data_IF_568978586095
#
_entry.id   IF_568978586095
#
_cell.length_a   1.000
_cell.length_b   1.000
_cell.length_c   1.000
_cell.angle_alpha   90.00
_cell.angle_beta   90.00
_cell.angle_gamma   90.00
#
_symmetry.space_group_name_H-M   'P 1'
#
loop_
_entity.id
_entity.type
_entity.pdbx_description
1 polymer ?
#
# COMPACT_ATOMS: atom_id res chain seq x y z
N UNK A 1 16.99 -0.55 13.43
CA UNK A 1 16.06 -1.80 14.44
C UNK A 1 14.49 -1.86 13.40
N UNK A 2 14.82 -2.99 13.18
CA UNK A 2 12.86 -3.30 12.58
C UNK A 2 11.94 -3.46 13.10
N UNK A 3 10.74 -3.68 13.20
CA UNK A 3 9.64 -3.93 14.10
C UNK A 3 8.94 -4.65 13.30
N UNK A 4 8.95 -6.19 13.24
CA UNK A 4 8.10 -6.98 12.05
C UNK A 4 7.30 -7.65 12.89
N UNK A 5 6.69 -7.02 14.24
CA UNK A 5 5.47 -7.95 15.07
C UNK A 5 4.19 -7.59 14.48
N UNK A 6 3.03 -8.85 15.28
CA UNK A 6 1.74 -8.15 14.54
C UNK A 6 1.79 -6.84 14.71
N UNK A 7 0.82 -6.29 13.54
CA UNK A 7 0.43 -4.66 13.49
C UNK A 7 -0.41 -4.15 14.48
N UNK A 8 -1.10 -4.96 15.87
CA UNK A 8 -1.39 -4.52 16.46
C UNK A 8 -0.57 -4.46 17.57
N UNK A 9 0.54 -4.67 17.76
CA UNK A 9 1.87 -4.38 18.80
C UNK A 9 3.16 -3.53 18.36
N UNK A 10 2.47 -3.33 17.09
CA UNK A 10 3.95 -2.09 16.32
C UNK A 10 4.15 -1.02 17.43
N UNK A 11 3.06 -0.07 18.06
CA UNK A 11 2.83 0.85 18.76
C UNK A 11 3.81 1.08 20.13
N UNK A 12 3.27 -0.39 20.74
CA UNK A 12 4.15 -0.51 21.88
C UNK A 12 5.44 -0.63 21.51
N UNK A 13 6.08 -2.05 20.61
CA UNK A 13 7.04 -1.69 20.32
C UNK A 13 8.07 -0.76 20.27
N UNK A 14 7.33 0.62 18.86
CA UNK A 14 7.72 1.91 18.68
C UNK A 14 8.47 2.81 19.84
N UNK A 15 7.04 2.13 21.28
CA UNK A 15 7.55 3.36 22.16
C UNK A 15 8.41 3.04 23.03
N UNK A 16 8.47 1.56 23.10
CA UNK A 16 10.04 1.83 23.82
C UNK A 16 11.45 1.66 23.10
N UNK A 17 11.44 1.23 21.80
CA UNK A 17 12.31 2.03 20.95
C UNK A 17 12.67 3.50 20.53
N UNK A 18 11.87 4.29 20.84
CA UNK A 18 11.74 5.71 20.88
C UNK A 18 12.61 6.45 22.48
N UNK A 19 12.20 5.34 23.15
CA UNK A 19 12.90 5.47 24.82
C UNK A 19 14.10 5.40 24.70
N UNK A 20 14.74 3.75 23.82
CA UNK A 20 16.31 4.01 23.52
C UNK A 20 17.03 5.12 22.25
N UNK A 21 18.53 5.14 22.90
CA UNK A 21 19.01 5.65 21.63
C UNK A 21 18.93 5.21 20.21
N UNK A 22 18.16 4.26 19.78
CA UNK A 22 18.54 3.47 18.55
C UNK A 22 18.13 5.08 17.20
N UNK A 23 18.66 5.29 16.68
CA UNK A 23 18.85 6.40 15.33
C UNK A 23 18.11 6.09 14.59
N UNK A 24 17.64 4.95 13.90
CA UNK A 24 16.71 4.12 12.90
C UNK A 24 16.19 3.06 13.26
N UNK A 25 14.81 3.65 13.31
CA UNK A 25 13.48 2.53 13.58
C UNK A 25 12.67 2.52 12.24
N UNK A 26 12.72 1.27 11.67
CA UNK A 26 11.73 0.68 10.36
C UNK A 26 10.53 0.00 10.93
N UNK A 27 9.23 0.26 10.67
CA UNK A 27 8.21 -0.25 11.22
C UNK A 27 7.39 -0.89 9.94
N UNK A 28 7.24 -2.15 10.06
CA UNK A 28 6.57 -2.99 9.00
C UNK A 28 5.20 -2.20 8.93
N UNK A 29 4.51 -2.72 7.43
CA UNK A 29 3.43 -1.66 7.36
C UNK A 29 2.40 -2.83 8.17
N UNK A 30 0.97 -2.59 8.39
CA UNK A 30 0.91 -0.94 8.43
C UNK A 30 1.21 -0.81 9.65
N UNK A 31 1.29 0.57 9.97
CA UNK A 31 2.60 0.94 11.17
C UNK A 31 1.70 1.24 12.25
N UNK A 32 0.57 1.12 12.31
CA UNK A 32 -0.31 0.82 13.12
C UNK A 32 -1.54 0.16 12.76
N UNK A 33 -2.55 -0.47 13.84
CA UNK A 33 -3.72 -1.23 13.75
C UNK A 33 -5.29 -0.92 13.76
N UNK A 34 -5.09 0.92 14.39
CA UNK A 34 -6.58 1.18 15.26
C UNK A 34 -6.41 2.82 14.89
N UNK A 35 -7.43 3.54 14.90
CA UNK A 35 -7.37 4.99 15.02
C UNK A 35 -7.24 5.50 16.11
N UNK A 36 -7.22 4.49 17.49
CA UNK A 36 -7.10 5.24 18.39
C UNK A 36 -5.11 4.87 18.79
N UNK A 37 -4.40 4.00 17.62
CA UNK A 37 -3.05 4.10 17.73
C UNK A 37 -2.65 5.12 16.81
N UNK A 38 -3.01 5.47 15.86
CA UNK A 38 -3.16 6.39 15.13
C UNK A 38 -2.87 7.95 15.44
N UNK A 39 -4.27 8.31 16.90
CA UNK A 39 -3.94 9.30 17.38
C UNK A 39 -2.89 9.69 18.29
N UNK A 40 -2.89 8.40 19.09
CA UNK A 40 -1.09 8.21 19.83
C UNK A 40 -0.10 8.29 19.13
N UNK A 41 0.20 7.46 18.04
CA UNK A 41 0.92 7.84 17.17
C UNK A 41 1.63 9.13 16.72
N UNK A 42 0.43 10.08 15.79
CA UNK A 42 0.39 11.76 16.21
C UNK A 42 0.99 12.53 17.14
N UNK A 43 0.72 12.16 18.35
CA UNK A 43 1.01 12.81 19.53
C UNK A 43 2.75 12.44 19.53
N UNK A 44 2.74 10.89 19.77
CA UNK A 44 4.50 11.10 19.12
C UNK A 44 5.42 11.53 18.26
N UNK A 45 4.78 11.49 17.07
CA UNK A 45 5.45 12.03 15.79
C UNK A 45 6.01 13.62 16.26
N UNK A 46 5.14 14.08 16.41
CA UNK A 46 5.42 15.78 16.88
C UNK A 46 6.21 16.32 17.94
N UNK A 47 7.21 15.21 18.93
CA UNK A 47 8.09 15.14 19.83
C UNK A 47 9.31 15.55 19.00
N UNK A 48 10.35 16.39 19.82
CA UNK A 48 11.38 16.89 18.69
C UNK A 48 12.16 15.62 18.73
N UNK A 49 12.52 15.43 16.88
CA UNK A 49 13.25 14.00 17.10
C UNK A 49 12.87 12.92 16.50
N UNK A 50 11.65 12.68 17.06
CA UNK A 50 10.85 11.48 16.91
C UNK A 50 10.49 11.40 15.40
N UNK A 51 10.11 11.74 14.92
CA UNK A 51 9.54 11.79 13.48
C UNK A 51 10.71 11.54 12.30
N UNK A 52 12.01 11.81 12.61
CA UNK A 52 13.45 11.89 11.95
C UNK A 52 13.90 10.27 11.96
N UNK A 53 13.76 9.65 13.18
CA UNK A 53 13.85 8.02 13.41
C UNK A 53 12.92 7.16 13.02
N UNK A 54 11.85 7.60 12.89
CA UNK A 54 10.98 6.38 12.21
C UNK A 54 10.42 6.38 11.07
N UNK A 55 10.79 5.15 9.99
CA UNK A 55 10.74 5.01 8.79
C UNK A 55 8.81 3.70 8.95
N UNK A 56 7.96 4.61 8.54
CA UNK A 56 7.20 3.83 7.92
C UNK A 56 7.49 2.90 6.45
N UNK A 57 7.39 1.72 7.07
CA UNK A 57 7.76 0.82 5.82
C UNK A 57 6.72 0.08 5.18
N UNK A 58 6.33 0.62 3.97
CA UNK A 58 5.84 0.06 2.93
C UNK A 58 6.32 -0.46 1.84
N UNK A 59 6.70 -2.03 1.38
CA UNK A 59 8.12 -2.06 0.31
C UNK A 59 7.52 -1.57 -1.44
N UNK A 60 6.67 -1.49 -1.22
CA UNK A 60 5.45 -0.91 -2.54
C UNK A 60 6.15 0.31 -2.49
N UNK A 61 6.26 1.33 -1.99
CA UNK A 61 6.91 2.88 -1.83
C UNK A 61 7.85 2.64 -3.33
N UNK A 62 9.10 1.88 -2.82
CA UNK A 62 9.86 1.39 -4.25
C UNK A 62 9.51 1.51 -5.38
N UNK A 63 8.75 1.34 -6.15
CA UNK A 63 8.29 1.00 -7.10
C UNK A 63 7.46 2.45 -8.08
N UNK A 64 8.59 3.04 -7.95
CA UNK A 64 8.75 4.47 -8.98
C UNK A 64 9.61 4.42 -10.21
N UNK A 65 9.53 3.71 -10.88
CA UNK A 65 10.22 3.23 -12.03
C UNK A 65 9.13 4.21 -13.17
N UNK A 66 7.85 4.69 -13.67
CA UNK A 66 7.37 5.64 -13.77
C UNK A 66 8.29 6.81 -13.87
N UNK A 67 8.72 7.08 -12.71
CA UNK A 67 9.26 8.54 -12.59
C UNK A 67 10.22 8.45 -13.05
N UNK A 68 11.52 7.62 -12.33
CA UNK A 68 12.83 7.53 -12.68
C UNK A 68 13.08 7.84 -14.52
N UNK A 69 12.52 6.77 -14.67
CA UNK A 69 12.53 6.87 -16.46
C UNK A 69 11.72 8.09 -17.26
N UNK A 70 11.33 9.12 -16.38
CA UNK A 70 10.62 10.06 -17.23
C UNK A 70 9.85 9.94 -18.54
N UNK A 71 8.85 8.72 -17.90
CA UNK A 71 7.78 8.81 -18.79
C UNK A 71 6.17 9.36 -18.67
N UNK A 72 6.11 10.45 -17.43
CA UNK A 72 5.09 11.30 -17.19
C UNK A 72 6.19 12.54 -16.88
N UNK A 73 6.22 13.80 -17.36
CA UNK A 73 7.26 14.67 -17.16
C UNK A 73 6.20 15.76 -16.18
N UNK A 74 5.20 16.26 -15.54
CA UNK A 74 4.34 16.44 -14.56
C UNK A 74 3.21 15.93 -14.30
N UNK A 75 3.01 15.71 -12.72
CA UNK A 75 1.79 14.67 -12.74
C UNK A 75 0.38 15.67 -13.11
N UNK A 76 0.08 17.20 -14.04
CA UNK A 76 -0.56 17.81 -14.93
C UNK A 76 -1.01 16.81 -15.98
N UNK A 77 -0.14 16.03 -16.42
CA UNK A 77 -0.19 15.36 -17.64
C UNK A 77 -1.31 14.35 -17.46
N UNK A 78 -1.93 13.69 -16.22
CA UNK A 78 -2.57 12.71 -15.40
C UNK A 78 -3.73 13.16 -15.85
N UNK A 79 -5.11 12.47 -16.38
CA UNK A 79 -6.27 12.91 -16.33
C UNK A 79 -7.03 11.52 -15.42
N UNK A 80 -6.40 10.45 -15.31
CA UNK A 80 -7.39 9.90 -14.11
C UNK A 80 -6.46 8.60 -14.06
N UNK A 81 -6.98 7.90 -12.52
CA UNK A 81 -5.84 7.06 -11.96
C UNK A 81 -6.52 5.40 -11.58
N UNK A 82 -5.74 4.33 -12.14
CA UNK A 82 -6.38 3.56 -11.43
C UNK A 82 -5.32 2.34 -11.14
N UNK A 83 -5.96 2.23 -9.83
CA UNK A 83 -4.83 1.18 -8.71
C UNK A 83 -5.54 -0.30 -8.52
N UNK A 84 -4.75 -1.80 -8.45
CA UNK A 84 -4.79 -2.51 -8.57
C UNK A 84 -4.08 -3.78 -7.55
N UNK A 85 -4.58 -3.91 -7.10
CA UNK A 85 -3.85 -5.42 -5.80
C UNK A 85 -4.63 -6.41 -6.10
N UNK A 86 -4.62 -7.47 -6.72
CA UNK A 86 -5.50 -8.82 -7.04
C UNK A 86 -4.25 -10.18 -6.74
N UNK A 87 -4.68 -10.23 -5.51
CA UNK A 87 -3.41 -11.88 -5.35
C UNK A 87 -4.32 -12.86 -6.22
N UNK A 88 -3.06 -13.95 -6.56
CA UNK A 88 -3.66 -15.68 -6.75
C UNK A 88 -4.19 -15.87 -5.26
N UNK A 89 -5.09 -17.03 -5.64
CA UNK A 89 -5.79 -17.47 -4.69
C UNK A 89 -6.05 -19.27 -4.95
N UNK A 90 -5.64 -20.09 -4.07
CA UNK A 90 -6.73 -21.24 -4.23
C UNK A 90 -7.75 -21.50 -3.86
N UNK A 91 -8.33 -23.12 -3.71
CA UNK A 91 -9.32 -23.48 -3.37
C UNK A 91 -9.11 -24.94 -2.80
N UNK A 92 -10.23 -24.49 -1.43
CA UNK A 92 -10.04 -25.63 -0.34
C UNK A 92 -10.70 -27.18 -0.97
N UNK A 93 -10.76 -27.60 -0.02
CA UNK A 93 -11.34 -28.75 -0.27
C UNK A 93 -13.10 -28.82 -0.36
N UNK A 94 -13.55 -27.83 0.17
CA UNK A 94 -14.95 -27.17 -0.06
C UNK A 94 -15.05 -26.74 -1.22
N UNK A 95 -14.15 -26.57 -2.09
CA UNK A 95 -14.49 -25.49 -3.60
C UNK A 95 -14.28 -23.83 -3.27
N UNK A 96 -14.13 -23.82 -1.94
CA UNK A 96 -14.07 -22.29 -1.22
C UNK A 96 -12.96 -21.28 -1.85
N UNK A 97 -12.80 -19.83 -2.14
CA UNK A 97 -11.24 -19.32 -1.90
C UNK A 97 -10.45 -19.98 -0.87
N UNK A 98 -9.47 -19.79 -1.04
CA UNK A 98 -8.37 -19.30 0.06
C UNK A 98 -7.30 -18.61 -0.19
N UNK A 99 -6.69 -17.99 0.43
CA UNK A 99 -5.30 -17.02 0.30
C UNK A 99 -4.06 -18.01 -0.10
N UNK A 100 -2.97 -17.63 -0.20
CA UNK A 100 -1.94 -18.64 -0.66
C UNK A 100 -1.08 -17.86 0.87
N UNK A 101 0.03 -18.75 0.93
CA UNK A 101 1.10 -17.95 1.51
C UNK A 101 1.90 -17.64 0.97
N UNK A 102 2.27 -16.59 1.52
CA UNK A 102 3.20 -15.41 0.51
C UNK A 102 4.78 -16.03 0.05
N UNK A 103 5.09 -17.00 1.67
CA UNK A 103 6.68 -17.56 1.28
C UNK A 103 6.33 -18.93 0.08
N UNK A 104 5.96 -19.50 0.57
CA UNK A 104 5.41 -21.46 0.34
C UNK A 104 4.61 -21.53 -1.13
N UNK A 105 3.62 -20.27 -1.23
CA UNK A 105 2.34 -20.40 -2.24
C UNK A 105 1.61 -21.23 -2.00
N UNK A 106 1.73 -22.05 -0.84
CA UNK A 106 0.52 -23.05 0.03
C UNK A 106 -0.61 -22.54 0.60
N UNK A 107 -2.15 -23.43 0.51
CA UNK A 107 -3.14 -22.72 1.22
C UNK A 107 -2.83 -22.26 2.15
N UNK A 108 -3.04 -21.04 2.33
CA UNK A 108 -2.92 -20.40 4.56
C UNK A 108 -4.50 -20.73 4.92
N UNK A 109 -4.00 -21.71 6.12
CA UNK A 109 -5.08 -22.17 6.72
C UNK A 109 -5.04 -20.65 8.08
N UNK A 110 -4.53 -19.70 7.90
CA UNK A 110 -5.23 -18.64 8.89
C UNK A 110 -6.52 -18.61 8.64
N UNK A 111 -7.11 -17.87 10.12
CA UNK A 111 -8.45 -17.02 9.64
C UNK A 111 -7.88 -15.56 9.97
N UNK A 112 -8.23 -15.17 8.74
CA UNK A 112 -8.20 -13.43 8.54
C UNK A 112 -9.25 -13.15 9.18
N UNK A 113 -9.21 -11.73 9.95
CA UNK A 113 -9.83 -11.20 10.50
C UNK A 113 -9.70 -9.80 10.61
N UNK A 114 -10.71 -9.17 10.63
CA UNK A 114 -10.41 -7.64 10.96
C UNK A 114 -9.44 -6.89 11.83
N UNK A 115 -8.41 -6.23 11.61
CA UNK A 115 -8.33 -4.94 10.52
C UNK A 115 -7.58 -5.94 9.07
N UNK A 116 -7.15 -7.01 8.98
CA UNK A 116 -6.24 -7.74 8.36
C UNK A 116 -6.82 -8.12 7.40
N UNK A 117 -8.34 -7.37 6.48
CA UNK A 117 -8.73 -7.77 5.53
C UNK A 117 -8.10 -6.56 4.50
N UNK A 118 -8.50 -6.69 2.99
CA UNK A 118 -7.96 -6.16 2.29
C UNK A 118 -7.82 -4.74 2.31
N UNK A 119 -8.86 -3.99 2.54
CA UNK A 119 -8.84 -2.25 2.63
C UNK A 119 -7.49 -1.94 3.02
N UNK A 120 -7.11 -2.86 4.50
CA UNK A 120 -6.13 -2.55 5.05
C UNK A 120 -4.40 -3.60 4.85
N UNK A 121 -4.68 -4.09 4.05
CA UNK A 121 -3.40 -4.81 4.44
C UNK A 121 -2.99 -5.06 2.91
N UNK A 122 -3.87 -4.75 2.08
CA UNK A 122 -3.10 -4.58 0.36
C UNK A 122 -3.41 -3.05 -0.10
N UNK A 123 -4.80 -2.20 0.66
CA UNK A 123 -4.66 -0.87 0.10
C UNK A 123 -3.67 -0.13 0.65
N UNK A 124 -3.20 -0.47 1.85
CA UNK A 124 -1.83 0.18 1.94
C UNK A 124 -0.31 0.52 0.75
N UNK A 125 -0.41 -0.59 0.20
CA UNK A 125 0.49 -1.15 -0.87
C UNK A 125 -0.04 -0.18 -2.37
N UNK A 126 -1.17 -0.08 -2.61
CA UNK A 126 -1.74 0.43 -3.19
C UNK A 126 -1.62 2.17 -3.49
N UNK A 127 -2.23 2.39 -1.62
CA UNK A 127 -1.77 3.78 -1.54
C UNK A 127 -0.18 4.50 -1.58
N UNK A 128 0.58 3.31 -0.99
CA UNK A 128 2.07 3.81 -1.00
C UNK A 128 2.52 4.00 -2.34
N UNK A 129 2.78 2.90 -3.29
CA UNK A 129 2.86 3.41 -4.54
C UNK A 129 1.81 4.51 -5.53
N UNK A 130 1.12 5.31 -5.08
CA UNK A 130 0.19 6.35 -5.61
C UNK A 130 0.82 7.47 -5.03
N UNK A 131 1.49 7.57 -3.97
CA UNK A 131 1.36 8.90 -3.14
C UNK A 131 3.07 9.12 -3.87
N UNK A 132 3.65 7.70 -3.36
CA UNK A 132 5.40 8.09 -4.15
C UNK A 132 5.06 9.03 -5.55
N UNK A 133 4.16 8.40 -6.22
CA UNK A 133 4.13 8.88 -7.90
C UNK A 133 3.52 10.02 -7.68
N UNK A 134 2.55 10.29 -6.74
CA UNK A 134 2.20 11.65 -6.90
C UNK A 134 3.02 12.68 -6.40
N UNK A 135 4.16 12.31 -5.34
CA UNK A 135 4.70 13.08 -5.15
C UNK A 135 5.88 13.04 -6.00
N UNK A 136 6.26 12.92 -6.90
CA UNK A 136 7.50 12.72 -7.55
C UNK A 136 7.70 13.47 -8.87
N UNK A 137 5.97 13.52 -9.53
CA UNK A 137 5.19 14.10 -10.26
C UNK A 137 5.23 15.51 -10.30
N UNK A 138 5.11 15.89 -9.25
CA UNK A 138 5.16 17.22 -8.35
C UNK A 138 3.44 17.43 -7.68
N UNK A 139 2.28 16.59 -7.42
CA UNK A 139 1.05 16.58 -7.36
C UNK A 139 0.80 16.81 -5.73
N UNK A 140 0.03 17.25 -5.41
CA UNK A 140 -0.41 17.58 -3.54
C UNK A 140 -0.86 16.44 -2.73
N UNK A 141 -0.88 16.69 -1.65
CA UNK A 141 -1.24 15.35 -0.50
C UNK A 141 -2.60 15.36 -0.33
N UNK A 142 -3.58 16.11 -1.41
CA UNK A 142 -4.80 15.95 -0.94
C UNK A 142 -5.52 14.32 -1.54
N UNK A 143 -6.31 13.87 -0.61
CA UNK A 143 -6.77 12.20 -1.07
C UNK A 143 -8.37 12.24 -0.58
N UNK A 144 -9.17 12.16 -1.78
CA UNK A 144 -10.60 11.96 -1.08
C UNK A 144 -10.56 10.21 -1.50
N UNK A 145 -11.46 9.52 -1.24
CA UNK A 145 -12.05 7.57 -1.36
C UNK A 145 -13.20 7.83 -0.21
N UNK A 146 -13.61 6.71 -0.97
CA UNK A 146 -15.36 6.12 -0.37
C UNK A 146 -15.02 4.59 -1.25
N UNK A 147 -15.38 3.86 0.12
CA UNK A 147 -15.90 2.80 -0.07
C UNK A 147 -16.83 2.14 -1.18
N UNK A 148 -16.82 1.83 -2.31
CA UNK A 148 -17.86 1.74 -3.14
C UNK A 148 -18.81 0.05 -3.06
N UNK A 149 -18.13 -0.68 -2.69
CA UNK A 149 -17.96 -2.29 -2.04
C UNK A 149 -17.00 -2.87 -1.19
N UNK A 150 -17.18 -3.85 -0.44
CA UNK A 150 -16.31 -4.95 0.32
C UNK A 150 -17.35 -5.99 0.73
N UNK A 151 -16.85 -6.94 0.56
CA UNK A 151 -17.32 -8.94 0.85
C UNK A 151 -16.21 -9.34 1.38
N UNK A 152 -16.61 -10.30 2.23
CA UNK A 152 -15.91 -11.12 2.45
C UNK A 152 -15.29 -11.84 1.64
N UNK A 153 -14.41 -13.18 1.95
CA UNK A 153 -13.91 -13.87 1.53
C UNK A 153 -14.82 -15.04 0.09
N UNK A 154 -15.84 -15.29 0.79
CA UNK A 154 -16.90 -15.88 0.08
C UNK A 154 -17.94 -15.29 -1.09
N UNK A 155 -17.50 -13.71 -1.26
CA UNK A 155 -18.10 -12.91 -1.90
C UNK A 155 -19.69 -12.65 -1.26
N UNK A 156 -19.69 -12.35 0.03
CA UNK A 156 -21.16 -12.26 0.89
C UNK A 156 -20.35 -10.35 1.42
N UNK A 157 -22.05 -9.37 1.38
CA UNK A 157 -21.56 -8.54 2.25
C UNK A 157 -21.41 -8.79 3.51
N UNK A 158 -20.93 -7.60 3.67
CA UNK A 158 -20.18 -7.35 4.98
C UNK A 158 -21.49 -6.34 5.96
N UNK A 159 -21.68 -6.93 7.50
CA UNK A 159 -22.89 -6.39 7.81
C UNK A 159 -22.07 -5.33 8.69
N UNK A 160 -22.87 -3.92 9.31
CA UNK A 160 -22.21 -3.10 9.16
C UNK A 160 -22.21 -3.34 10.95
N UNK A 161 -22.47 -4.47 12.00
CA UNK A 161 -22.33 -4.71 13.19
C UNK A 161 -20.97 -6.06 12.96
N UNK A 162 -20.71 -6.19 11.85
CA UNK A 162 -19.47 -7.20 11.81
C UNK A 162 -18.00 -6.91 12.13
N UNK A 163 -17.64 -6.82 13.11
CA UNK A 163 -16.42 -6.90 13.47
C UNK A 163 -15.00 -7.58 13.81
N UNK A 164 -15.39 -8.59 12.99
CA UNK A 164 -14.06 -9.96 12.80
C UNK A 164 -13.78 -10.00 11.63
N UNK A 165 -14.92 -10.45 10.29
CA UNK A 165 -14.55 -10.72 9.26
C UNK A 165 -13.48 -9.75 8.35
N UNK A 166 -12.78 -10.41 8.21
CA UNK A 166 -12.19 -10.11 6.90
C UNK A 166 -12.64 -9.34 5.77
N UNK A 167 -12.44 -8.14 4.98
CA UNK A 167 -12.56 -7.83 3.69
C UNK A 167 -12.15 -9.20 2.52
N UNK A 168 -12.66 -9.66 1.91
CA UNK A 168 -11.62 -10.39 1.13
C UNK A 168 -11.66 -9.59 -0.23
N UNK A 169 -12.18 -8.73 -0.88
CA UNK A 169 -12.64 -7.99 -1.57
C UNK A 169 -12.96 -6.62 -1.66
N UNK A 170 -12.50 -5.40 -2.19
CA UNK A 170 -12.87 -4.20 -1.78
C UNK A 170 -12.59 -3.35 -3.36
N UNK A 171 -13.42 -2.50 -3.53
CA UNK A 171 -13.52 -1.12 -5.14
C UNK A 171 -13.75 0.11 -3.77
N UNK A 172 -12.69 0.55 -3.94
CA UNK A 172 -12.71 2.34 -3.68
C UNK A 172 -12.25 2.95 -4.50
N UNK A 173 -13.24 4.06 -4.57
CA UNK A 173 -12.85 5.52 -5.61
C UNK A 173 -12.64 6.39 -4.59
N UNK A 174 -12.26 7.35 -5.59
CA UNK A 174 -12.36 9.15 -5.40
C UNK A 174 -11.04 9.79 -6.00
N UNK A 175 -10.61 10.46 -5.37
CA UNK A 175 -9.61 11.63 -6.23
C UNK A 175 -8.25 11.66 -5.27
N UNK A 176 -6.98 11.91 -5.84
CA UNK A 176 -5.83 12.35 -5.51
C UNK A 176 -5.51 13.43 -6.50
N UNK A 177 -4.97 14.59 -5.52
CA UNK A 177 -4.93 15.50 -6.21
C UNK A 177 -5.28 16.28 -7.30
N UNK A 178 -6.79 16.19 -7.16
CA UNK A 178 -7.95 16.82 -7.76
C UNK A 178 -8.14 15.58 -9.19
N UNK A 179 -7.40 14.26 -8.94
CA UNK A 179 -7.34 13.29 -10.19
C UNK A 179 -8.13 12.69 -9.75
N UNK A 180 -9.24 11.76 -10.58
CA UNK A 180 -10.21 10.52 -10.24
C UNK A 180 -9.34 9.21 -10.10
N UNK A 181 -9.76 8.50 -9.47
CA UNK A 181 -8.99 7.81 -8.51
C UNK A 181 -10.04 5.99 -8.91
N UNK A 182 -9.87 5.56 -9.02
CA UNK A 182 -10.30 3.76 -8.46
C UNK A 182 -9.36 2.92 -8.26
N UNK A 183 -9.80 2.03 -7.21
CA UNK A 183 -8.85 0.66 -6.32
C UNK A 183 -9.68 -0.05 -6.75
N UNK A 184 -9.22 -1.16 -7.04
CA UNK A 184 -9.61 -2.67 -6.55
C UNK A 184 -8.58 -3.66 -6.22
N UNK A 185 -9.26 -3.89 -4.78
CA UNK A 185 -8.76 -4.99 -4.07
C UNK A 185 -9.19 -6.12 -3.99
N UNK A 186 -8.43 -7.37 -4.27
CA UNK A 186 -8.77 -8.84 -3.86
C UNK A 186 -7.61 -9.70 -3.86
N UNK A 187 -7.65 -10.60 -2.73
CA UNK A 187 -6.95 -11.37 -2.03
C UNK A 187 -7.61 -12.95 -2.56
N UNK A 188 -8.43 -12.98 -3.37
CA UNK A 188 -9.59 -13.75 -3.83
C UNK A 188 -9.33 -14.03 -5.31
N UNK A 189 -8.69 -13.36 -6.08
CA UNK A 189 -8.42 -13.13 -7.66
C UNK A 189 -8.59 -14.49 -8.60
N UNK A 190 -8.67 -16.08 -8.01
CA UNK A 190 -8.40 -17.03 -8.32
C UNK A 190 -7.01 -17.04 -8.24
N UNK A 191 -6.48 -18.54 -9.22
CA UNK A 191 -5.34 -19.09 -9.45
C UNK A 191 -4.52 -18.42 -10.20
N UNK A 192 -4.75 -17.37 -11.14
CA UNK A 192 -3.94 -16.60 -11.92
C UNK A 192 -3.30 -15.18 -11.46
N UNK A 193 -4.10 -14.92 -10.04
CA UNK A 193 -4.44 -13.93 -9.44
C UNK A 193 -5.20 -12.76 -10.40
N UNK A 194 -4.88 -11.73 -10.53
CA UNK A 194 -4.97 -10.24 -11.40
C UNK A 194 -3.97 -9.43 -11.52
N UNK A 195 -3.89 -8.28 -11.19
CA UNK A 195 -3.02 -7.16 -11.70
C UNK A 195 -2.56 -6.47 -10.43
N UNK A 196 -1.57 -6.01 -10.53
CA UNK A 196 -0.46 -5.90 -9.33
C UNK A 196 0.28 -4.33 -9.90
N UNK A 197 -0.91 -3.35 -9.96
CA UNK A 197 -0.93 -2.06 -11.23
C UNK A 197 -1.34 -0.53 -10.21
N UNK A 198 -0.34 0.13 -10.64
CA UNK A 198 -0.41 1.34 -10.81
C UNK A 198 -1.10 1.94 -12.35
N UNK A 199 -1.96 2.56 -12.70
CA UNK A 199 -2.24 2.55 -14.13
C UNK A 199 -2.47 4.02 -14.21
N UNK A 200 -1.78 5.05 -14.95
CA UNK A 200 -2.14 6.55 -15.43
C UNK A 200 -2.50 7.20 -16.81
N UNK A 201 -4.03 7.43 -16.79
CA UNK A 201 -3.91 7.71 -18.28
C UNK A 201 -3.72 9.27 -18.55
N UNK A 202 -3.03 9.82 -19.37
CA UNK A 202 -2.49 10.81 -19.74
C UNK A 202 -3.38 11.82 -20.93
N UNK A 203 -3.67 12.71 -20.47
CA UNK A 203 -4.33 13.92 -21.59
C UNK A 203 -4.02 13.40 -23.31
N UNK A 204 -3.25 13.21 -23.57
CA UNK A 204 -2.78 12.80 -24.70
C UNK A 204 -3.19 11.80 -25.06
N UNK A 205 -3.73 11.16 -24.89
CA UNK A 205 -4.51 9.46 -24.69
C UNK A 205 -3.46 8.28 -24.43
N UNK A 206 -2.45 8.43 -24.11
CA UNK A 206 -1.22 7.30 -23.50
C UNK A 206 -1.76 7.07 -22.23
N UNK A 207 -1.39 5.68 -22.01
CA UNK A 207 -1.50 5.03 -20.80
C UNK A 207 0.23 4.29 -20.01
N UNK A 208 0.26 4.97 -19.20
CA UNK A 208 1.34 4.19 -18.47
C UNK A 208 0.68 2.96 -17.12
N UNK A 209 1.40 1.84 -17.28
CA UNK A 209 0.77 0.60 -16.71
C UNK A 209 2.14 -0.09 -15.80
N UNK A 210 2.58 0.23 -14.45
CA UNK A 210 3.48 -0.19 -14.01
C UNK A 210 2.67 -1.46 -13.17
N UNK A 211 2.55 -2.53 -13.83
CA UNK A 211 2.16 -3.79 -13.24
C UNK A 211 3.65 -4.54 -12.73
N UNK A 212 3.21 -5.38 -11.86
CA UNK A 212 4.07 -6.97 -11.58
C UNK A 212 3.15 -8.32 -11.69
N UNK A 213 4.56 -8.94 -12.49
CA UNK A 213 4.33 -10.87 -12.92
C UNK A 213 4.93 -11.19 -12.14
N UNK A 214 4.85 -12.22 -11.30
CA UNK A 214 5.53 -13.15 -11.06
C UNK A 214 6.56 -12.20 -10.02
N UNK A 215 7.74 -12.12 -10.30
CA UNK A 215 9.04 -11.81 -9.42
C UNK A 215 9.24 -10.45 -9.84
N UNK A 216 8.74 -10.30 -10.94
CA UNK A 216 8.96 -9.40 -12.32
C UNK A 216 8.27 -7.81 -11.80
N UNK A 217 8.82 -6.35 -11.68
CA UNK A 217 7.86 -5.32 -12.32
C UNK A 217 8.04 -5.15 -14.13
N UNK A 218 6.58 -5.35 -14.56
CA UNK A 218 6.35 -5.08 -15.84
C UNK A 218 5.67 -3.37 -15.92
N UNK A 219 6.87 -2.49 -16.83
CA UNK A 219 6.43 -1.04 -17.66
C UNK A 219 5.91 -0.86 -18.52
N UNK A 220 4.44 -0.56 -18.92
CA UNK A 220 4.63 -0.17 -20.49
C UNK A 220 4.04 1.19 -20.46
N UNK A 221 4.14 1.63 -21.67
CA UNK A 221 3.66 2.54 -22.41
C UNK A 221 2.60 2.14 -23.44
N UNK A 222 1.55 2.59 -23.33
CA UNK A 222 0.63 1.79 -24.40
C UNK A 222 0.11 3.28 -25.08
N UNK A 223 0.31 3.23 -26.79
CA UNK A 223 -0.30 4.46 -27.52
C UNK A 223 -1.08 3.90 -28.63
N UNK A 224 -1.70 4.03 -28.64
CA UNK A 224 -3.12 3.04 -29.59
C UNK A 224 -2.50 1.64 -29.11
N UNK A 225 -2.05 0.99 -30.97
CA UNK A 225 -2.16 0.06 -30.69
C UNK A 225 -0.51 -0.45 -30.26
N UNK A 226 0.41 0.48 -30.37
CA UNK A 226 1.67 0.66 -30.13
C UNK A 226 2.24 0.43 -28.33
N UNK A 227 3.27 -0.92 -28.07
CA UNK A 227 3.02 -0.54 -26.71
C UNK A 227 4.83 -1.17 -26.42
N UNK A 228 5.17 0.19 -25.81
CA UNK A 228 6.67 -0.17 -25.70
C UNK A 228 6.75 -0.65 -23.85
N UNK A 229 7.43 -1.84 -24.04
CA UNK A 229 7.35 -2.51 -22.87
C UNK A 229 9.00 -2.69 -21.62
N UNK A 230 8.91 -2.48 -20.49
CA UNK A 230 10.14 -2.69 -19.85
C UNK A 230 9.94 -3.39 -18.89
N UNK A 231 11.51 -4.62 -18.29
CA UNK A 231 11.24 -5.81 -17.66
C UNK A 231 11.97 -5.47 -16.42
N UNK A 232 11.58 -5.23 -15.21
CA UNK A 232 12.37 -4.78 -14.06
C UNK A 232 12.69 -6.18 -13.08
N UNK A 233 13.47 -7.01 -12.91
CA UNK A 233 13.51 -8.03 -12.38
C UNK A 233 13.81 -8.11 -10.44
N UNK A 234 13.59 -8.92 -10.05
CA UNK A 234 14.16 -9.15 -8.55
C UNK A 234 12.77 -8.81 -7.98
N UNK A 235 12.96 -8.70 -6.42
CA UNK A 235 11.79 -8.87 -5.84
C UNK A 235 11.89 -7.61 -4.91
N UNK A 236 10.66 -6.75 -4.88
CA UNK A 236 10.50 -5.25 -4.43
C UNK A 236 11.05 -5.18 -3.34
N UNK A 237 10.81 -6.18 -2.37
CA UNK A 237 11.61 -6.13 -0.85
C UNK A 237 13.14 -5.78 -1.56
N UNK A 238 13.89 -6.83 -1.96
CA UNK A 238 14.99 -6.24 -2.32
C UNK A 238 15.49 -5.09 -2.80
N UNK A 239 14.42 -4.33 -3.21
CA UNK A 239 14.86 -2.94 -4.17
C UNK A 239 14.43 -2.07 -3.03
N UNK A 240 13.29 -2.11 -2.35
CA UNK A 240 13.60 -1.28 -0.75
C UNK A 240 14.39 -1.14 0.20
N UNK A 241 14.61 -2.63 0.53
CA UNK A 241 15.85 -2.50 1.52
C UNK A 241 17.27 -2.50 1.14
N UNK A 242 17.38 -2.43 -0.37
CA UNK A 242 18.79 -1.92 -0.74
C UNK A 242 18.97 -0.69 -0.81
N UNK A 243 17.51 -0.20 -1.72
CA UNK A 243 17.62 1.14 -1.63
C UNK A 243 17.36 2.52 -1.39
N UNK A 244 16.46 2.09 -0.03
CA UNK A 244 15.63 2.87 0.90
C UNK A 244 16.23 2.65 2.29
N UNK A 245 16.75 1.62 2.86
CA UNK A 245 16.80 1.40 4.47
C UNK A 245 18.56 0.93 4.84
N UNK A 246 18.80 0.38 3.94
CA UNK A 246 20.16 -0.41 4.35
C UNK A 246 21.18 -0.08 3.78
N UNK A 247 20.81 0.63 2.49
CA UNK A 247 22.23 1.05 1.41
C UNK A 247 23.07 1.91 1.89
N UNK A 248 24.28 2.16 1.65
CA UNK A 248 25.33 3.18 2.18
C UNK A 248 24.28 4.91 1.26
N UNK A 249 23.36 4.75 0.35
CA UNK A 249 22.41 5.93 0.10
C UNK A 249 21.13 5.97 0.26
N UNK A 250 21.28 5.02 1.66
CA UNK A 250 19.44 5.04 2.04
C UNK A 250 18.97 5.96 2.39
N UNK A 251 17.10 6.44 2.41
CA UNK A 251 16.37 7.75 2.97
C UNK A 251 17.33 8.31 3.65
N UNK A 252 17.50 7.48 5.09
CA UNK A 252 18.03 8.04 5.99
C UNK A 252 19.70 9.09 6.25
N UNK A 253 20.36 8.17 5.32
CA UNK A 253 21.36 9.02 4.82
C UNK A 253 21.16 10.22 3.47
N UNK A 254 20.68 9.86 2.16
CA UNK A 254 20.49 10.73 1.15
C UNK A 254 19.61 11.69 1.23
N UNK A 255 18.47 11.60 2.44
CA UNK A 255 16.96 12.62 2.36
C UNK A 255 16.64 12.62 3.98
N UNK A 256 17.41 12.69 4.94
CA UNK A 256 16.40 12.37 6.47
C UNK A 256 15.63 13.13 6.61
N UNK A 257 15.13 14.48 6.14
CA UNK A 257 13.84 14.86 6.08
C UNK A 257 12.55 14.11 5.36
N UNK A 258 12.91 13.50 4.30
CA UNK A 258 11.90 12.52 3.96
C UNK A 258 11.58 11.21 4.35
N UNK A 259 12.43 10.46 5.28
CA UNK A 259 11.83 9.89 6.20
C UNK A 259 10.81 10.18 7.20
N UNK A 260 11.11 11.33 7.99
CA UNK A 260 9.33 12.20 8.38
C UNK A 260 8.20 12.33 7.56
N UNK A 261 8.67 12.92 6.34
CA UNK A 261 7.65 13.26 5.38
C UNK A 261 6.56 11.40 4.91
N UNK A 262 8.07 10.84 4.37
CA UNK A 262 7.14 9.16 4.02
C UNK A 262 5.98 8.61 5.52
N UNK A 263 6.71 8.70 6.64
CA UNK A 263 6.00 8.39 7.63
C UNK A 263 5.07 9.06 7.48
N UNK A 264 4.61 10.24 7.82
CA UNK A 264 3.64 11.12 7.57
C UNK A 264 2.28 10.44 6.84
N UNK A 265 2.82 10.61 5.31
CA UNK A 265 2.03 9.45 4.15
C UNK A 265 1.72 8.47 4.76
N UNK A 266 2.22 7.64 5.08
CA UNK A 266 2.42 5.79 4.95
C UNK A 266 0.84 5.97 6.46
N UNK A 267 1.20 7.27 7.43
CA UNK A 267 0.24 7.03 8.53
C UNK A 267 -1.20 7.57 8.25
N UNK A 268 -1.03 8.42 7.17
CA UNK A 268 -2.24 9.39 6.61
C UNK A 268 -3.30 8.40 5.92
N UNK A 269 -2.53 7.05 4.69
CA UNK A 269 -2.69 6.15 4.09
C UNK A 269 -3.52 5.03 5.39
N UNK A 270 -2.74 4.94 6.43
CA UNK A 270 -3.27 3.47 7.38
C UNK A 270 -4.61 4.82 7.93
N UNK A 271 -4.92 5.79 8.31
CA UNK A 271 -5.81 6.21 8.83
C UNK A 271 -6.54 6.03 7.93
N UNK A 272 -7.28 6.85 6.40
CA UNK A 272 -7.53 6.52 5.66
C UNK A 272 -8.41 5.52 5.55
N UNK A 273 -7.88 4.59 5.53
CA UNK A 273 -7.90 3.04 4.92
C UNK A 273 -8.85 2.38 6.25
N UNK A 274 -8.28 2.84 7.38
CA UNK A 274 -9.36 3.08 9.10
C UNK A 274 -10.65 3.11 9.28
N UNK A 275 -10.41 4.05 8.63
CA UNK A 275 -11.61 4.93 8.66
C UNK A 275 -12.85 4.22 7.19
N UNK A 276 -12.45 3.97 6.55
CA UNK A 276 -13.51 3.15 5.28
C UNK A 276 -13.82 1.76 5.57
N UNK A 277 -12.71 0.82 6.97
CA UNK A 277 -13.40 0.44 7.36
C UNK A 277 -14.44 0.66 8.46
N UNK A 278 -14.39 1.51 9.41
CA UNK A 278 -15.21 1.99 10.25
C UNK A 278 -16.35 2.80 10.13
N UNK A 279 -16.46 3.02 8.41
CA UNK A 279 -17.78 3.33 7.77
C UNK A 279 -18.32 2.00 7.46
N UNK A 280 -17.44 0.88 6.87
CA UNK A 280 -18.32 -0.28 6.54
C UNK A 280 -18.78 -0.86 7.98
N UNK A 281 -18.17 -0.99 8.76
CA UNK A 281 -18.58 -1.61 10.74
C UNK A 281 -18.85 -0.92 11.30
N UNK A 282 -19.48 0.28 11.43
CA UNK A 282 -19.44 0.78 12.52
C UNK A 282 -18.15 1.35 12.77
N UNK A 283 -18.73 2.40 14.62
CA UNK A 283 -17.53 2.26 15.32
C UNK A 283 -17.05 0.75 16.05
N UNK A 284 -15.34 1.16 16.21
CA UNK A 284 -14.63 0.17 16.86
C UNK A 284 -13.09 0.91 17.27
#
# INVERSE_FOLDING_TARGET
MFITTASLHHLEVLEQALASPIARIVVEKPIVATLSQIEKLKMLLVQPGVADRVLALDHWMARIETVKRGLVSTFAEIVKIEGFLQEPSGFNTAGEPIALNFATGEPDTRELRHPDGVILDIGTHVLAMLRETVRYLGGNNEMVLRLVSAKDRLGRDIPQSDLTTAEGEAHLQGQISGIPLDIWLNKYAGPTGGQKCLRLYLSDGRIISHDRRGTEDVLEVIDGDAVRRWKLPGTIYAHCLAEHILGAQSLFERNPQEVRRTTQRRLEEVERLLTLQQQLRGPH
#
